data_IF_703821126425
#
_entry.id   IF_703821126425
#
_cell.length_a   1.000
_cell.length_b   1.000
_cell.length_c   1.000
_cell.angle_alpha   90.00
_cell.angle_beta   90.00
_cell.angle_gamma   90.00
#
_symmetry.space_group_name_H-M   'P 1'
#
loop_
_entity.id
_entity.type
_entity.pdbx_description
1 polymer ?
#
# COMPACT_ATOMS: atom_id res chain seq x y z
N UNK A 1 10.13 -40.34 -3.85
CA UNK A 1 9.09 -39.86 -4.42
C UNK A 1 10.11 -38.79 -5.57
N UNK A 2 10.89 -38.22 -5.60
CA UNK A 2 11.54 -37.19 -7.16
C UNK A 2 11.89 -38.60 -8.22
N UNK A 3 12.36 -39.54 -7.28
CA UNK A 3 13.02 -40.94 -8.62
C UNK A 3 11.87 -41.77 -9.17
N UNK A 4 10.63 -41.61 -8.45
CA UNK A 4 9.60 -42.04 -9.08
C UNK A 4 8.59 -41.82 -10.02
N UNK A 5 8.93 -40.20 -10.29
CA UNK A 5 8.09 -39.61 -10.90
C UNK A 5 9.34 -39.38 -12.33
N UNK A 6 10.27 -39.37 -12.53
CA UNK A 6 11.26 -39.38 -13.28
C UNK A 6 10.84 -40.80 -14.20
N UNK A 7 11.13 -42.05 -13.10
CA UNK A 7 10.70 -43.28 -13.97
C UNK A 7 9.27 -43.27 -14.44
N UNK A 8 8.34 -43.05 -13.82
CA UNK A 8 7.17 -42.59 -14.60
C UNK A 8 7.29 -41.90 -16.16
N UNK A 9 7.82 -40.67 -16.11
CA UNK A 9 8.10 -40.08 -17.04
C UNK A 9 8.58 -40.79 -18.08
N UNK A 10 10.26 -41.01 -18.19
CA UNK A 10 11.25 -42.13 -18.36
C UNK A 10 10.37 -43.49 -19.69
N UNK A 11 9.25 -44.03 -18.83
CA UNK A 11 8.33 -45.33 -19.20
C UNK A 11 7.35 -44.11 -19.77
N UNK A 12 6.56 -43.55 -19.90
CA UNK A 12 5.40 -42.97 -20.62
C UNK A 12 6.26 -42.07 -22.01
N UNK A 13 7.40 -41.62 -22.03
CA UNK A 13 8.15 -40.94 -23.12
C UNK A 13 8.07 -41.85 -23.32
N UNK A 14 8.86 -43.15 -23.21
CA UNK A 14 9.47 -44.41 -24.53
C UNK A 14 8.12 -45.07 -24.10
N UNK A 15 6.72 -45.20 -24.13
CA UNK A 15 5.86 -45.95 -24.57
C UNK A 15 5.07 -45.10 -26.19
N UNK A 16 5.15 -43.51 -25.43
CA UNK A 16 4.98 -42.73 -26.82
C UNK A 16 5.37 -42.61 -28.11
N UNK A 17 6.80 -42.86 -28.17
CA UNK A 17 7.88 -43.15 -29.07
C UNK A 17 7.72 -44.48 -29.47
N UNK A 18 7.21 -45.21 -29.31
CA UNK A 18 6.76 -46.94 -29.52
C UNK A 18 5.68 -47.17 -30.28
N UNK A 19 4.69 -46.14 -29.88
CA UNK A 19 3.49 -46.56 -30.20
C UNK A 19 3.92 -45.53 -31.63
N UNK A 20 3.84 -44.31 -31.52
CA UNK A 20 4.80 -43.47 -32.76
C UNK A 20 4.85 -44.66 -33.43
N UNK A 21 6.44 -44.67 -33.51
CA UNK A 21 7.06 -45.67 -34.62
C UNK A 21 5.79 -46.99 -35.01
N UNK A 22 5.51 -47.71 -34.21
CA UNK A 22 3.98 -48.87 -34.64
C UNK A 22 2.84 -48.00 -35.13
N UNK A 23 2.91 -46.90 -35.56
CA UNK A 23 1.53 -46.02 -36.12
C UNK A 23 0.31 -45.69 -35.20
N UNK A 24 0.37 -46.13 -34.01
CA UNK A 24 -0.56 -45.85 -32.78
C UNK A 24 -0.76 -45.02 -32.35
N UNK A 25 -1.19 -44.23 -33.15
CA UNK A 25 -1.66 -42.34 -32.69
C UNK A 25 -2.33 -42.20 -31.94
N UNK A 26 -3.55 -42.60 -31.34
CA UNK A 26 -4.38 -42.70 -30.55
C UNK A 26 -3.77 -42.58 -28.95
N UNK A 27 -2.60 -43.98 -28.93
CA UNK A 27 -1.98 -44.19 -27.96
C UNK A 27 -0.66 -43.30 -27.91
N UNK A 28 0.13 -42.80 -28.69
CA UNK A 28 1.40 -41.88 -28.60
C UNK A 28 0.43 -40.68 -28.18
N UNK A 29 -0.62 -39.87 -28.77
CA UNK A 29 -1.21 -38.72 -28.26
C UNK A 29 -1.69 -38.91 -26.90
N UNK A 30 -1.98 -40.01 -26.61
CA UNK A 30 -2.16 -40.03 -24.72
C UNK A 30 -1.34 -39.93 -23.99
N UNK A 31 -0.49 -41.27 -24.33
CA UNK A 31 0.90 -41.43 -23.36
C UNK A 31 1.71 -39.54 -23.37
N UNK A 32 1.93 -39.22 -24.63
CA UNK A 32 2.69 -37.61 -24.99
C UNK A 32 2.23 -36.88 -24.06
N UNK A 33 0.63 -36.77 -23.67
CA UNK A 33 -0.12 -35.42 -22.71
C UNK A 33 -0.11 -36.34 -21.41
N UNK A 34 0.16 -37.57 -21.32
CA UNK A 34 0.27 -37.41 -19.98
C UNK A 34 1.70 -37.25 -19.42
N UNK A 35 2.97 -37.48 -19.92
CA UNK A 35 4.30 -36.92 -20.19
C UNK A 35 4.19 -35.34 -19.57
N UNK A 36 3.79 -35.19 -20.62
CA UNK A 36 3.43 -32.97 -20.41
C UNK A 36 2.80 -32.89 -19.19
N UNK A 37 1.86 -33.55 -19.17
CA UNK A 37 1.18 -33.24 -17.43
C UNK A 37 1.83 -33.35 -16.43
N UNK A 38 2.49 -34.57 -16.26
CA UNK A 38 3.57 -34.71 -15.46
C UNK A 38 4.91 -33.62 -15.14
N UNK A 39 5.43 -33.60 -16.60
CA UNK A 39 6.51 -32.52 -16.69
C UNK A 39 5.90 -30.95 -16.14
N UNK A 40 4.76 -30.75 -16.67
CA UNK A 40 3.83 -29.43 -15.71
C UNK A 40 3.63 -29.47 -14.21
N UNK A 41 3.30 -30.44 -13.52
CA UNK A 41 2.90 -30.58 -11.93
C UNK A 41 4.54 -31.25 -11.75
N UNK A 42 5.31 -31.54 -11.73
CA UNK A 42 6.74 -31.31 -11.52
C UNK A 42 7.16 -29.90 -11.52
N UNK A 43 7.61 -28.98 -12.80
CA UNK A 43 7.32 -27.84 -12.40
C UNK A 43 6.71 -26.81 -11.59
N UNK A 44 5.52 -27.03 -11.67
CA UNK A 44 4.79 -26.00 -10.65
C UNK A 44 5.59 -26.45 -9.16
N UNK A 45 5.66 -27.92 -8.85
CA UNK A 45 6.01 -27.96 -7.50
C UNK A 45 7.38 -27.38 -7.13
N UNK A 46 8.50 -27.69 -8.19
CA UNK A 46 9.61 -26.77 -7.98
C UNK A 46 9.82 -25.22 -7.88
N UNK A 47 8.40 -24.60 -8.48
CA UNK A 47 8.24 -23.00 -8.38
C UNK A 47 7.98 -22.86 -6.89
N UNK A 48 6.84 -23.91 -6.58
CA UNK A 48 5.98 -23.57 -5.16
C UNK A 48 7.66 -23.41 -4.22
N UNK A 49 8.36 -24.70 -4.29
CA UNK A 49 9.95 -24.85 -3.57
C UNK A 49 10.53 -23.62 -3.27
N UNK A 50 10.47 -23.30 -4.71
CA UNK A 50 11.78 -21.64 -4.64
C UNK A 50 11.02 -20.56 -4.56
N UNK A 51 9.48 -20.26 -3.98
CA UNK A 51 9.14 -19.24 -3.94
C UNK A 51 8.60 -18.96 -2.22
N UNK A 52 8.50 -21.09 -2.06
CA UNK A 52 8.38 -20.92 -0.16
C UNK A 52 9.86 -20.27 -0.43
N UNK A 53 10.93 -20.71 -1.08
CA UNK A 53 12.67 -19.83 -0.15
C UNK A 53 12.22 -18.67 0.05
N UNK A 54 12.00 -18.25 -0.96
CA UNK A 54 12.00 -16.93 -1.65
C UNK A 54 11.11 -15.52 -0.03
N UNK A 55 10.12 -16.55 0.22
CA UNK A 55 9.35 -16.35 0.94
C UNK A 55 10.01 -16.04 2.48
N UNK A 56 11.11 -17.15 2.96
CA UNK A 56 11.72 -17.50 3.59
C UNK A 56 13.05 -16.68 4.00
N UNK A 57 13.54 -16.49 2.88
CA UNK A 57 14.76 -15.14 2.73
C UNK A 57 14.05 -13.77 2.69
N UNK A 58 12.50 -13.52 2.58
CA UNK A 58 12.13 -12.34 2.97
C UNK A 58 12.05 -11.54 1.47
N UNK A 59 12.47 -12.12 0.45
CA UNK A 59 11.99 -11.42 -1.30
C UNK A 59 10.69 -11.65 -1.86
N UNK A 60 9.70 -11.28 -1.48
CA UNK A 60 8.38 -10.88 -1.78
C UNK A 60 8.21 -10.70 -3.33
N UNK A 61 9.04 -9.60 -4.10
CA UNK A 61 9.47 -9.93 -5.68
C UNK A 61 8.83 -11.10 -6.05
N UNK A 62 9.82 -11.84 -5.86
CA UNK A 62 10.80 -13.43 -6.51
C UNK A 62 9.32 -14.31 -6.11
N UNK A 63 9.14 -14.20 -5.10
CA UNK A 63 7.80 -14.75 -4.52
C UNK A 63 7.05 -14.95 -5.45
N UNK A 64 6.62 -13.58 -5.53
CA UNK A 64 5.53 -12.82 -6.56
C UNK A 64 5.83 -13.79 -7.87
N UNK A 65 6.59 -13.91 -8.69
CA UNK A 65 7.12 -13.91 -9.57
C UNK A 65 7.18 -15.45 -9.97
N UNK A 66 7.52 -16.13 -9.09
CA UNK A 66 7.43 -17.83 -8.97
C UNK A 66 5.53 -18.44 -8.30
N UNK A 67 5.20 -17.31 -7.95
CA UNK A 67 3.40 -17.56 -8.00
C UNK A 67 3.05 -17.15 -8.80
N UNK A 68 2.94 -16.29 -9.90
CA UNK A 68 1.97 -16.03 -11.01
C UNK A 68 2.76 -17.09 -12.11
N UNK A 69 4.40 -17.48 -12.04
CA UNK A 69 4.52 -18.24 -13.17
C UNK A 69 3.48 -19.84 -12.84
N UNK A 70 3.32 -19.85 -11.96
CA UNK A 70 2.57 -21.51 -11.42
C UNK A 70 1.28 -21.13 -12.31
N UNK A 71 0.39 -20.07 -11.68
CA UNK A 71 -0.37 -19.85 -12.53
C UNK A 71 -1.02 -19.63 -14.55
N UNK A 72 0.36 -19.13 -14.49
CA UNK A 72 0.64 -19.07 -16.18
C UNK A 72 0.69 -20.49 -16.69
N UNK A 73 1.31 -21.54 -16.59
CA UNK A 73 1.97 -22.97 -16.84
C UNK A 73 0.87 -23.55 -16.39
N UNK A 74 0.10 -23.65 -15.61
CA UNK A 74 -1.09 -24.53 -14.60
C UNK A 74 -2.14 -23.80 -14.60
N UNK A 75 -3.23 -22.89 -15.19
CA UNK A 75 -3.70 -22.03 -14.86
C UNK A 75 -5.23 -23.17 -14.55
N UNK A 76 -5.67 -24.32 -14.53
CA UNK A 76 -6.48 -25.34 -14.13
C UNK A 76 -5.86 -25.89 -12.64
N UNK A 77 -4.62 -25.42 -11.65
CA UNK A 77 -4.25 -26.27 -10.63
C UNK A 77 -3.95 -24.91 -9.88
N UNK A 78 -4.95 -24.97 -8.66
CA UNK A 78 -4.83 -24.39 -7.53
C UNK A 78 -4.09 -23.47 -6.79
N UNK A 79 -2.80 -24.69 -6.70
CA UNK A 79 -1.46 -24.18 -5.93
C UNK A 79 -1.09 -22.59 -6.57
N UNK A 80 -1.09 -22.16 -7.66
CA UNK A 80 -0.44 -20.57 -7.80
C UNK A 80 -1.41 -19.57 -7.53
N UNK A 81 -2.95 -20.00 -7.51
CA UNK A 81 -3.83 -18.75 -7.18
C UNK A 81 -4.04 -18.73 -5.77
N UNK A 82 -3.70 -20.12 -4.87
CA UNK A 82 -3.59 -19.84 -3.30
C UNK A 82 -2.20 -19.31 -2.91
N UNK A 83 -1.19 -19.45 -3.64
CA UNK A 83 0.17 -18.91 -3.25
C UNK A 83 0.17 -17.66 -3.46
N UNK A 84 -0.40 -16.89 -4.50
CA UNK A 84 -0.20 -15.44 -5.16
C UNK A 84 -0.90 -14.66 -3.91
N UNK A 85 -2.32 -15.24 -4.16
CA UNK A 85 -3.26 -15.12 -2.79
C UNK A 85 -2.90 -14.29 -1.59
N UNK A 86 -1.94 -15.39 -1.10
CA UNK A 86 -1.47 -15.12 0.33
C UNK A 86 -0.63 -14.55 0.73
N UNK A 87 0.32 -14.25 -0.55
CA UNK A 87 1.25 -13.10 -0.51
C UNK A 87 0.75 -11.59 -0.91
N UNK A 88 -0.70 -11.56 -1.73
CA UNK A 88 -1.34 -10.22 -1.52
C UNK A 88 -1.83 -10.33 -0.36
N UNK A 89 -2.38 -11.31 0.48
CA UNK A 89 -2.94 -10.37 1.24
C UNK A 89 -1.86 -10.43 2.68
N UNK A 90 -1.08 -10.87 2.71
CA UNK A 90 0.19 -10.13 3.47
C UNK A 90 0.90 -9.33 3.25
N UNK A 91 0.60 -8.81 1.99
CA UNK A 91 1.30 -7.15 1.88
C UNK A 91 0.27 -6.09 1.39
N UNK A 92 -0.70 -6.63 2.31
CA UNK A 92 -1.73 -5.81 2.17
C UNK A 92 -2.92 -5.73 1.17
N UNK A 93 -2.07 -5.53 -0.02
CA UNK A 93 -3.25 -5.83 -1.58
C UNK A 93 -4.42 -6.84 -1.29
N UNK A 94 -5.14 -6.26 -0.49
CA UNK A 94 -6.82 -6.92 -0.62
C UNK A 94 -7.50 -7.21 -1.43
N UNK A 95 -7.44 -6.15 -2.60
CA UNK A 95 -8.78 -6.59 -3.82
C UNK A 95 -7.20 -7.30 -4.91
N UNK A 96 -6.45 -7.19 -4.66
CA UNK A 96 -5.64 -8.28 -6.23
C UNK A 96 -5.76 -9.87 -5.44
N UNK A 97 -5.48 -9.56 -4.01
CA UNK A 97 -6.34 -11.29 -3.11
C UNK A 97 -7.17 -11.99 -3.66
N UNK A 98 -8.56 -11.08 -3.88
CA UNK A 98 -9.97 -11.38 -4.72
C UNK A 98 -9.76 -11.74 -5.77
N UNK A 99 -9.20 -10.54 -6.45
CA UNK A 99 -8.97 -10.95 -7.66
C UNK A 99 -8.17 -12.09 -8.52
N UNK A 100 -7.26 -12.40 -7.85
CA UNK A 100 -6.37 -13.89 -8.52
C UNK A 100 -7.09 -15.23 -7.80
N UNK A 101 -8.16 -14.71 -6.25
CA UNK A 101 -8.59 -15.92 -6.40
C UNK A 101 -10.00 -16.44 -7.00
N UNK A 102 -10.59 -14.92 -7.28
CA UNK A 102 -12.14 -14.93 -7.97
C UNK A 102 -11.76 -15.78 -9.07
N UNK A 103 -10.33 -15.31 -10.07
CA UNK A 103 -9.70 -16.36 -11.53
C UNK A 103 -9.34 -18.07 -10.97
N UNK A 104 -8.95 -17.74 -9.60
CA UNK A 104 -8.72 -19.04 -9.77
C UNK A 104 -10.02 -19.99 -9.91
N UNK A 105 -11.31 -19.96 -9.52
CA UNK A 105 -12.14 -19.86 -8.50
C UNK A 105 -13.24 -20.23 -10.47
N UNK A 106 -13.16 -19.13 -11.34
CA UNK A 106 -13.06 -19.82 -12.47
C UNK A 106 -12.51 -20.88 -13.24
N UNK A 107 -11.17 -21.39 -13.01
CA UNK A 107 -10.25 -21.80 -14.21
C UNK A 107 -10.12 -23.17 -13.75
N UNK A 108 -10.12 -23.37 -12.20
CA UNK A 108 -10.07 -24.69 -11.84
C UNK A 108 -11.20 -25.63 -11.41
N UNK A 109 -11.03 -26.62 -12.04
CA UNK A 109 -11.39 -27.71 -12.25
C UNK A 109 -12.10 -28.17 -10.27
N UNK A 110 -13.25 -28.38 -10.08
CA UNK A 110 -13.71 -28.99 -8.88
C UNK A 110 -12.59 -30.60 -8.44
N UNK A 111 -12.39 -31.10 -9.38
CA UNK A 111 -11.99 -32.43 -8.68
C UNK A 111 -10.43 -31.87 -7.84
N UNK A 112 -9.89 -30.67 -8.37
CA UNK A 112 -8.58 -30.16 -7.44
C UNK A 112 -8.75 -30.89 -6.76
N UNK A 113 -7.48 -31.10 -5.84
CA UNK A 113 -7.46 -31.25 -4.14
C UNK A 113 -7.50 -30.52 -3.35
N UNK A 114 -7.67 -28.84 -3.83
CA UNK A 114 -7.42 -27.42 -3.33
C UNK A 114 -8.53 -26.96 -3.22
N UNK A 115 -9.13 -27.29 -4.46
CA UNK A 115 -10.45 -26.92 -4.82
C UNK A 115 -11.55 -25.56 -3.78
N UNK A 116 -11.67 -26.51 -2.55
CA UNK A 116 -12.18 -26.19 -1.79
C UNK A 116 -12.01 -25.39 -0.66
N UNK A 117 -10.60 -25.12 -0.66
CA UNK A 117 -9.57 -24.13 -0.12
C UNK A 117 -9.51 -22.56 -0.85
N UNK A 118 -9.64 -23.22 -1.89
CA UNK A 118 -9.29 -22.11 -3.20
C UNK A 118 -10.83 -20.97 -2.85
N UNK A 119 -12.04 -21.64 -2.81
CA UNK A 119 -13.33 -21.41 -2.61
C UNK A 119 -13.24 -20.34 -1.02
N UNK A 120 -13.00 -21.39 -0.40
CA UNK A 120 -13.00 -20.85 0.93
C UNK A 120 -11.88 -19.68 1.20
N UNK A 121 -11.07 -19.64 0.68
CA UNK A 121 -10.01 -18.65 0.69
C UNK A 121 -10.56 -17.33 -0.26
N UNK A 122 -11.47 -17.41 -1.27
CA UNK A 122 -12.01 -16.19 -2.28
C UNK A 122 -12.85 -15.76 -1.27
N UNK A 123 -13.74 -16.50 -0.32
CA UNK A 123 -14.49 -15.79 0.74
C UNK A 123 -14.70 -15.11 1.58
N UNK A 124 -13.33 -16.13 2.20
CA UNK A 124 -12.21 -14.89 3.25
C UNK A 124 -11.70 -13.41 2.84
N UNK A 125 -11.20 -13.80 1.54
CA UNK A 125 -10.63 -12.63 0.99
C UNK A 125 -11.61 -11.51 0.66
N UNK A 126 -12.66 -11.81 0.12
CA UNK A 126 -13.81 -10.66 -0.23
C UNK A 126 -14.43 -9.88 1.44
N UNK A 127 -14.87 -11.19 2.40
CA UNK A 127 -15.04 -10.32 4.03
C UNK A 127 -13.91 -9.71 4.20
N UNK A 128 -12.53 -9.66 4.27
CA UNK A 128 -11.65 -8.96 4.23
C UNK A 128 -11.14 -7.96 3.64
N UNK A 129 -11.83 -7.44 1.98
CA UNK A 129 -12.02 -6.32 1.74
C UNK A 129 -12.91 -5.13 2.20
N UNK A 130 -14.46 -6.19 2.85
CA UNK A 130 -15.03 -5.49 3.11
C UNK A 130 -14.87 -5.34 4.79
N UNK A 131 -14.01 -5.26 5.38
CA UNK A 131 -13.79 -5.38 6.36
C UNK A 131 -13.38 -3.49 6.82
N UNK A 132 -14.03 -3.10 7.20
CA UNK A 132 -13.66 -1.22 8.21
C UNK A 132 -13.01 -1.66 9.22
N UNK A 133 -11.76 -1.43 9.26
CA UNK A 133 -10.25 -1.27 10.45
C UNK A 133 -10.33 0.13 10.93
N UNK A 134 -10.60 0.06 12.29
CA UNK A 134 -10.63 1.35 12.84
C UNK A 134 -9.22 0.96 14.28
N UNK A 135 -7.86 1.34 13.44
CA UNK A 135 -6.88 1.14 13.96
C UNK A 135 -6.58 2.14 15.10
N UNK A 136 -7.22 3.51 14.82
CA UNK A 136 -6.80 4.77 15.57
C UNK A 136 -7.59 4.45 16.88
N UNK A 137 -8.72 3.87 17.39
CA UNK A 137 -9.42 3.08 18.61
C UNK A 137 -8.38 2.13 19.16
N UNK A 138 -7.94 1.34 18.13
CA UNK A 138 -7.63 0.42 18.58
C UNK A 138 -5.55 -0.29 19.01
N UNK A 139 -5.27 0.84 18.11
CA UNK A 139 -3.92 0.95 18.95
C UNK A 139 -3.53 1.73 20.14
N UNK A 140 -2.40 0.77 20.46
CA UNK A 140 -1.75 1.99 21.76
C UNK A 140 -1.67 3.56 21.09
N UNK A 141 -2.02 4.55 22.15
CA UNK A 141 -2.09 5.93 21.60
C UNK A 141 -0.26 6.41 20.86
N UNK A 142 0.56 5.86 21.55
CA UNK A 142 1.84 5.98 21.23
C UNK A 142 1.98 5.84 19.71
N UNK A 143 1.63 4.79 18.99
CA UNK A 143 1.36 3.68 18.19
C UNK A 143 1.01 5.00 17.22
N UNK A 144 -0.33 5.44 17.65
CA UNK A 144 -1.10 6.47 16.32
C UNK A 144 -0.56 7.52 16.24
N UNK A 145 0.51 8.18 17.24
CA UNK A 145 0.85 9.42 17.38
C UNK A 145 2.12 9.26 15.78
N UNK A 146 2.81 8.16 16.41
CA UNK A 146 3.90 7.73 15.42
C UNK A 146 3.53 7.59 13.71
N UNK A 147 2.40 7.21 13.71
CA UNK A 147 1.65 6.99 12.67
C UNK A 147 0.83 8.39 12.13
N UNK A 148 0.29 8.90 12.52
CA UNK A 148 -0.20 10.52 12.57
C UNK A 148 1.38 11.80 12.10
N UNK A 149 1.80 11.93 12.73
CA UNK A 149 3.58 12.63 12.55
C UNK A 149 3.62 11.96 10.75
N UNK A 150 3.43 10.49 10.24
CA UNK A 150 3.70 10.51 9.05
C UNK A 150 2.95 11.26 7.78
N UNK A 151 1.66 11.72 8.58
CA UNK A 151 0.54 11.54 7.89
C UNK A 151 0.58 13.16 6.85
N UNK A 152 0.44 13.55 5.93
CA UNK A 152 -0.31 15.13 5.09
C UNK A 152 -0.97 15.65 6.02
N UNK A 153 -0.52 17.22 6.04
CA UNK A 153 -1.90 17.91 6.58
C UNK A 153 -3.05 17.77 5.43
N UNK A 154 -3.11 17.84 4.45
CA UNK A 154 -4.43 17.29 3.55
C UNK A 154 -4.90 16.01 3.90
N UNK A 155 -4.22 14.59 4.13
CA UNK A 155 -4.94 13.60 4.56
C UNK A 155 -5.51 13.94 5.99
N UNK A 156 -4.66 14.08 6.71
CA UNK A 156 -4.74 14.54 8.30
C UNK A 156 -6.40 15.09 8.54
N UNK A 157 -6.53 16.18 7.32
CA UNK A 157 -8.12 16.81 6.99
C UNK A 157 -8.57 15.29 6.74
N UNK A 158 -8.66 14.58 6.24
CA UNK A 158 -9.56 13.58 5.93
C UNK A 158 -10.19 12.38 7.07
N UNK A 159 -8.86 12.52 7.52
CA UNK A 159 -8.65 11.47 8.65
C UNK A 159 -9.59 12.42 10.39
N UNK A 160 -9.48 13.94 10.49
CA UNK A 160 -10.35 14.10 11.15
C UNK A 160 -11.99 14.22 10.73
N UNK A 161 -12.45 13.55 9.50
CA UNK A 161 -13.60 13.75 8.83
C UNK A 161 -14.40 11.91 9.34
N UNK A 162 -13.70 11.31 9.41
CA UNK A 162 -13.82 9.96 9.17
C UNK A 162 -14.66 9.41 10.53
N UNK A 163 -14.20 10.02 11.62
CA UNK A 163 -15.48 10.05 12.78
C UNK A 163 -14.92 10.87 14.03
N UNK A 164 -15.86 10.86 15.01
CA UNK A 164 -15.77 12.35 16.09
C UNK A 164 -14.87 11.20 16.66
N UNK A 165 -14.82 9.93 16.83
CA UNK A 165 -13.48 9.67 17.81
C UNK A 165 -12.01 9.75 17.38
N UNK A 166 -12.00 9.65 16.10
CA UNK A 166 -10.65 9.74 15.34
C UNK A 166 -9.66 11.47 15.43
N UNK A 167 -11.31 12.10 15.29
CA UNK A 167 -11.28 13.68 15.47
C UNK A 167 -10.64 14.04 16.66
N UNK A 168 -11.02 13.60 17.73
CA UNK A 168 -10.33 13.79 18.76
C UNK A 168 -9.05 13.04 19.32
N UNK A 169 -8.98 12.34 18.90
CA UNK A 169 -7.36 11.43 18.96
C UNK A 169 -6.60 12.66 18.46
N UNK A 170 -6.89 12.87 16.60
CA UNK A 170 -5.74 13.93 16.01
C UNK A 170 -6.04 15.16 16.68
N UNK A 171 -6.91 15.81 17.37
CA UNK A 171 -6.79 17.05 17.67
C UNK A 171 -5.90 17.01 19.56
N UNK A 172 -5.85 16.14 19.95
CA UNK A 172 -5.60 15.90 20.91
C UNK A 172 -3.68 15.56 20.80
N UNK A 173 -3.44 15.27 19.47
CA UNK A 173 -2.27 14.94 19.00
C UNK A 173 -0.99 15.78 20.25
N UNK A 174 0.10 15.12 20.96
CA UNK A 174 1.01 16.20 21.55
C UNK A 174 1.77 16.41 20.40
N UNK A 175 1.85 17.89 20.29
CA UNK A 175 3.26 18.60 19.99
C UNK A 175 2.04 18.76 18.28
N UNK A 176 1.47 17.97 17.90
CA UNK A 176 1.52 18.30 16.09
C UNK A 176 0.74 19.37 16.02
N UNK A 177 0.04 20.32 16.87
CA UNK A 177 -0.46 21.63 16.50
C UNK A 177 -0.07 23.01 17.10
N UNK A 178 1.06 22.27 17.63
CA UNK A 178 2.12 23.66 18.26
C UNK A 178 2.44 24.54 17.28
N UNK A 179 3.02 24.02 16.09
CA UNK A 179 3.31 24.80 15.04
C UNK A 179 2.32 24.44 13.66
N UNK A 180 1.28 25.68 13.58
CA UNK A 180 0.33 25.72 12.50
C UNK A 180 1.35 26.45 11.19
N UNK A 181 0.49 25.71 10.30
CA UNK A 181 1.28 26.28 8.58
C UNK A 181 0.36 26.71 7.48
N UNK A 182 0.28 27.87 7.00
CA UNK A 182 -0.77 27.87 6.34
C UNK A 182 -0.03 28.97 4.73
N UNK A 183 -0.39 28.50 3.75
CA UNK A 183 0.43 28.73 2.79
C UNK A 183 -1.10 28.49 1.69
N UNK A 184 -0.74 29.50 0.41
CA UNK A 184 -1.67 29.81 -0.45
C UNK A 184 -1.18 28.17 -1.39
N UNK A 185 -0.59 27.68 -1.35
CA UNK A 185 -0.42 26.58 -2.83
C UNK A 185 -0.65 25.07 -2.21
N UNK A 186 -1.22 25.50 -0.87
CA UNK A 186 -1.82 24.33 0.05
C UNK A 186 -3.82 24.31 0.36
N UNK A 187 -4.42 23.88 -0.36
CA UNK A 187 -6.49 23.28 -0.46
C UNK A 187 -6.86 24.19 0.72
N UNK A 188 -8.39 24.14 0.43
CA UNK A 188 -9.43 24.65 1.40
C UNK A 188 -9.42 23.80 2.13
N UNK A 189 -8.34 23.13 2.69
CA UNK A 189 -8.50 21.67 4.07
C UNK A 189 -8.46 22.74 5.21
N UNK A 190 -7.33 24.15 5.16
CA UNK A 190 -7.36 25.03 6.41
C UNK A 190 -8.61 25.79 6.72
N UNK A 191 -9.51 26.19 5.98
CA UNK A 191 -10.77 26.41 6.62
C UNK A 191 -11.58 25.72 7.66
N UNK A 192 -11.61 24.21 7.35
CA UNK A 192 -12.17 23.37 8.37
C UNK A 192 -11.15 22.85 9.34
N UNK A 193 -9.88 22.34 9.25
CA UNK A 193 -9.10 22.24 10.11
C UNK A 193 -8.91 23.04 11.32
N UNK A 194 -8.75 24.82 10.87
CA UNK A 194 -8.61 25.30 11.57
C UNK A 194 -9.20 26.33 12.92
N UNK A 195 -10.52 26.06 12.87
CA UNK A 195 -11.56 25.85 13.99
C UNK A 195 -11.23 24.68 14.89
N UNK A 196 -10.76 23.65 14.70
CA UNK A 196 -10.69 22.50 15.21
C UNK A 196 -9.81 22.32 16.21
N UNK A 197 -8.60 22.89 15.64
CA UNK A 197 -7.14 22.99 16.07
C UNK A 197 -6.54 23.89 16.63
N UNK A 198 -7.26 25.08 16.23
CA UNK A 198 -7.01 26.84 16.72
C UNK A 198 -6.64 26.71 18.33
N UNK A 199 -7.59 25.85 19.41
CA UNK A 199 -7.13 26.20 20.84
C UNK A 199 -5.53 25.56 21.37
N UNK A 200 -5.38 24.72 20.22
CA UNK A 200 -4.03 23.78 20.41
C UNK A 200 -2.44 24.75 20.04
N UNK A 201 -2.76 26.07 19.29
CA UNK A 201 -1.67 26.46 18.08
C UNK A 201 -1.03 27.34 19.04
N UNK A 202 0.48 26.90 18.93
CA UNK A 202 1.06 27.80 20.06
C UNK A 202 1.90 28.84 19.22
N UNK A 203 1.82 28.71 17.74
CA UNK A 203 2.76 28.99 16.46
C UNK A 203 2.07 29.25 15.31
N UNK A 204 1.67 30.12 14.99
CA UNK A 204 0.72 30.12 13.55
C UNK A 204 1.62 30.78 12.32
N UNK A 205 1.74 30.13 11.01
CA UNK A 205 2.51 30.83 10.60
C UNK A 205 1.79 31.06 9.20
N UNK A 206 1.34 32.34 8.42
CA UNK A 206 0.55 32.31 7.19
C UNK A 206 1.36 32.75 6.43
N UNK A 207 1.87 32.41 5.30
CA UNK A 207 2.61 33.12 3.85
C UNK A 207 1.41 32.71 2.53
N UNK A 208 1.92 33.89 1.34
CA UNK A 208 1.12 33.98 0.54
C UNK A 208 1.01 35.05 -0.54
N UNK A 209 0.17 35.03 -1.28
CA UNK A 209 -0.17 36.29 -1.89
C UNK A 209 -1.34 37.20 -0.92
N UNK A 210 -1.39 38.86 -0.91
CA UNK A 210 -1.86 39.91 -0.71
C UNK A 210 -3.62 39.22 -0.55
N UNK A 211 -4.18 38.72 -1.44
CA UNK A 211 -5.67 38.60 -1.72
C UNK A 211 -5.53 37.12 -1.16
N UNK A 212 -4.92 36.44 -0.98
CA UNK A 212 -5.04 35.34 0.22
C UNK A 212 -5.28 35.67 1.36
N UNK A 213 -3.83 35.84 1.87
CA UNK A 213 -3.40 36.42 3.40
C UNK A 213 -4.85 37.12 4.12
N UNK A 214 -5.26 37.79 3.16
CA UNK A 214 -6.61 38.56 3.47
C UNK A 214 -7.79 37.95 3.86
N UNK A 215 -8.14 37.17 2.99
CA UNK A 215 -8.75 36.01 3.13
C UNK A 215 -8.83 34.81 4.51
N UNK A 216 -7.74 34.54 4.51
CA UNK A 216 -7.23 34.02 5.80
C UNK A 216 -7.11 34.30 7.17
N UNK A 217 -6.52 35.44 6.99
CA UNK A 217 -7.28 36.97 8.19
C UNK A 217 -8.81 36.67 8.60
N UNK A 218 -10.06 36.90 8.22
CA UNK A 218 -11.11 37.07 8.20
C UNK A 218 -11.21 35.40 8.74
N UNK A 219 -10.77 33.99 8.39
CA UNK A 219 -11.13 33.41 8.76
C UNK A 219 -10.09 32.99 10.46
N UNK A 220 -8.93 33.68 10.63
CA UNK A 220 -8.24 33.66 11.89
C UNK A 220 -8.93 34.36 12.82
N UNK A 221 -9.55 35.83 12.41
CA UNK A 221 -10.35 36.57 13.52
C UNK A 221 -11.48 35.43 14.17
N UNK A 222 -12.06 34.83 13.51
CA UNK A 222 -13.38 33.74 13.63
C UNK A 222 -13.25 32.57 14.64
N UNK A 223 -11.74 32.55 15.23
CA UNK A 223 -11.25 31.22 15.61
C UNK A 223 -10.72 31.77 16.85
N UNK A 224 -11.02 30.90 17.98
CA UNK A 224 -10.39 30.74 19.19
C UNK A 224 -9.02 30.40 19.58
N UNK A 225 -8.01 31.08 19.45
CA UNK A 225 -6.50 30.76 19.64
C UNK A 225 -5.83 30.96 21.43
N UNK A 226 -6.27 30.18 22.03
CA UNK A 226 -6.08 30.07 23.47
C UNK A 226 -4.69 30.00 23.84
N UNK A 227 -3.76 29.76 23.25
CA UNK A 227 -2.43 29.43 23.53
C UNK A 227 -1.57 29.86 22.30
N UNK A 228 -1.99 30.57 21.65
CA UNK A 228 -1.14 31.38 20.34
C UNK A 228 -0.06 32.54 20.90
N UNK A 229 0.59 32.34 20.98
CA UNK A 229 2.32 32.92 21.33
C UNK A 229 2.96 33.71 20.48
N UNK A 230 2.89 32.96 19.19
CA UNK A 230 3.66 34.06 18.06
C UNK A 230 2.76 33.56 16.76
N UNK A 231 2.31 35.39 16.20
CA UNK A 231 1.49 34.75 14.93
C UNK A 231 3.22 35.85 13.57
N UNK A 232 2.94 34.72 12.63
CA UNK A 232 4.14 35.51 11.97
C UNK A 232 3.24 34.80 10.66
N UNK A 233 2.91 36.10 9.62
CA UNK A 233 2.15 36.57 8.49
C UNK A 233 3.46 37.22 7.68
N UNK A 234 4.11 36.65 6.88
CA UNK A 234 4.77 36.93 5.46
C UNK A 234 4.03 36.89 3.70
N UNK A 235 4.00 38.18 3.62
CA UNK A 235 3.73 38.14 2.33
C UNK A 235 4.81 37.66 1.01
N UNK A 236 4.20 36.91 0.40
CA UNK A 236 5.06 36.71 -0.57
C UNK A 236 5.19 37.46 -1.91
N UNK A 237 6.10 38.57 -2.23
CA UNK A 237 6.18 39.30 -2.91
C UNK A 237 6.05 38.52 -4.60
N UNK A 238 4.67 38.66 -5.31
CA UNK A 238 4.94 38.06 -6.35
C UNK A 238 6.70 38.20 -7.24
N UNK A 239 7.40 37.25 -7.17
CA UNK A 239 8.23 37.14 -8.66
C UNK A 239 7.48 35.75 -9.08
N UNK A 240 7.26 36.34 -10.54
CA UNK A 240 7.42 35.24 -11.35
C UNK A 240 8.53 35.24 -11.96
N UNK A 241 8.38 33.78 -11.77
CA UNK A 241 10.03 33.04 -12.55
C UNK A 241 10.85 33.03 -11.30
N UNK A 242 11.30 31.44 -11.50
CA UNK A 242 13.10 30.93 -10.99
C UNK A 242 13.31 30.48 -9.83
N UNK A 243 12.49 30.27 -8.92
CA UNK A 243 12.55 28.91 -7.58
C UNK A 243 13.88 28.60 -6.81
N UNK A 244 15.08 28.70 -7.93
CA UNK A 244 15.93 28.49 -7.41
C UNK A 244 16.79 29.90 -7.14
N UNK A 245 16.88 30.66 -7.49
CA UNK A 245 17.39 31.73 -6.86
C UNK A 245 17.05 32.38 -5.69
N UNK A 246 15.89 32.08 -5.13
CA UNK A 246 15.54 32.54 -3.42
C UNK A 246 16.33 31.70 -3.14
N UNK A 247 16.37 30.54 -2.72
CA UNK A 247 17.22 29.46 -2.29
C UNK A 247 18.19 29.59 -2.38
N UNK A 248 19.04 30.60 -3.03
CA UNK A 248 20.57 31.36 -2.90
C UNK A 248 20.75 32.51 -2.51
N UNK A 249 19.91 33.16 -2.50
CA UNK A 249 19.81 34.65 -1.67
C UNK A 249 19.32 34.13 -0.63
N UNK A 250 18.86 33.27 0.62
CA UNK A 250 18.59 32.79 1.17
C UNK A 250 19.40 32.45 2.31
N UNK A 251 20.59 31.69 1.82
CA UNK A 251 21.63 30.85 2.39
C UNK A 251 22.67 32.01 2.59
N UNK A 252 22.81 33.11 1.74
CA UNK A 252 24.01 34.55 1.87
C UNK A 252 23.44 35.25 2.93
N UNK A 253 22.04 35.41 3.60
CA UNK A 253 21.62 36.38 4.34
C UNK A 253 21.48 35.62 5.63
N UNK A 254 22.25 35.05 6.03
CA UNK A 254 22.60 34.87 7.93
C UNK A 254 23.36 35.93 8.58
N UNK A 255 22.88 37.56 9.00
CA UNK A 255 23.94 37.76 9.80
C UNK A 255 23.41 37.68 11.24
N UNK A 256 23.75 37.76 12.81
CA UNK A 256 23.09 37.60 13.62
C UNK A 256 23.01 39.06 14.24
N UNK A 257 21.61 39.24 15.41
CA UNK A 257 20.92 40.44 15.74
C UNK A 257 22.11 40.89 16.84
N UNK A 258 22.59 42.29 16.69
CA UNK A 258 23.09 42.54 18.10
C UNK A 258 21.95 43.67 18.86
N UNK A 259 22.00 43.26 20.01
CA UNK A 259 21.34 44.49 20.69
C UNK A 259 21.92 45.75 20.92
N UNK A 260 20.52 46.42 20.88
CA UNK A 260 21.16 48.11 21.58
C UNK A 260 20.04 48.49 22.39
N UNK A 261 20.35 48.73 23.59
CA UNK A 261 19.56 49.46 24.86
C UNK A 261 18.87 50.88 24.29
N UNK A 262 18.34 51.54 24.90
CA UNK A 262 18.08 52.71 25.02
C UNK A 262 17.24 53.36 26.23
N UNK A 263 17.84 54.38 27.52
CA UNK A 263 17.62 54.36 28.61
C UNK A 263 15.85 54.96 29.05
#
# INVERSE_FOLDING_TARGET
MVTAVWDELSKTTTTATNALGNNSLSQAIEQSTTAIQLLRNQFVTLLEIRATAWAKAGNSSKELEDALTMVDIAPHCSTGYLRSSTLYANLGYQKSAVEILEKGVDNVPHHDPQYISLVQNAMIAQMQLRRRVDFITTCPPEIVCIILDKVSMDDLYDCICVSTTWRKIIVHHPYRWKTFKISDFKSNSVELLLPVVSPYIEELHVWGSQTFIGKQLTVIQTNQFSRLRSLNINHEPYTSQSSILVFLYMKESSIPFQKSEIS
#
